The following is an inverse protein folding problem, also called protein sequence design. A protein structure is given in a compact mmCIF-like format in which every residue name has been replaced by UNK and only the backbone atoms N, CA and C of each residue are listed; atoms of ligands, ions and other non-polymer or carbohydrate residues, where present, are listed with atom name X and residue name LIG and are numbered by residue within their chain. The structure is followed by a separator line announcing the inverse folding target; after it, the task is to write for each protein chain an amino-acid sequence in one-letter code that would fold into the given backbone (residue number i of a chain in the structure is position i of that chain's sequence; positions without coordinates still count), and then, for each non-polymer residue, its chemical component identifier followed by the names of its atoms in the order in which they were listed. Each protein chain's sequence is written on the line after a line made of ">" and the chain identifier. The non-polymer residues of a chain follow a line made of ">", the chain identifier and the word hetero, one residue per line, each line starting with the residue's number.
data_IF_528051247206
#
_entry.id   IF_528051247206
#
_cell.length_a   1.000
_cell.length_b   1.000
_cell.length_c   1.000
_cell.angle_alpha   90.00
_cell.angle_beta   90.00
_cell.angle_gamma   90.00
#
_symmetry.space_group_name_H-M   'P 1'
#
loop_
_entity.id
_entity.type
_entity.pdbx_description
1 polymer ?
#
# COMPACT_ATOMS: atom_id res chain seq x y z
N UNK A 1 58.14 12.79 20.95
CA UNK A 1 56.79 13.62 19.82
C UNK A 1 56.58 12.69 19.25
N UNK A 2 55.23 11.87 19.11
CA UNK A 2 54.38 11.22 18.32
C UNK A 2 52.87 11.38 18.84
N UNK A 3 52.50 12.65 17.62
CA UNK A 3 51.06 13.00 18.11
C UNK A 3 49.94 12.25 18.14
N UNK A 4 49.27 11.53 18.85
CA UNK A 4 47.98 10.57 18.66
C UNK A 4 46.88 11.54 17.68
N UNK A 5 46.49 11.37 16.79
CA UNK A 5 45.59 11.87 16.36
C UNK A 5 44.32 11.04 16.19
N UNK A 6 43.65 11.71 17.27
CA UNK A 6 42.21 11.17 17.53
C UNK A 6 41.50 11.45 16.44
N UNK A 7 41.05 10.18 15.48
CA UNK A 7 40.31 10.10 14.65
C UNK A 7 38.43 10.43 15.63
N UNK A 8 38.14 11.64 14.90
CA UNK A 8 36.42 11.44 15.16
C UNK A 8 35.22 10.72 14.14
N UNK A 9 35.54 9.73 14.61
CA UNK A 9 34.38 8.62 14.53
C UNK A 9 33.16 9.34 14.50
N UNK A 10 32.81 9.94 13.23
CA UNK A 10 31.45 10.54 13.62
C UNK A 10 30.70 9.46 13.67
N UNK A 11 29.56 9.97 14.46
CA UNK A 11 27.99 8.71 14.95
C UNK A 11 27.32 8.22 13.31
N UNK A 12 27.81 9.08 12.58
CA UNK A 12 27.23 8.43 10.95
C UNK A 12 27.81 6.92 11.12
N UNK A 13 29.16 6.71 11.07
CA UNK A 13 29.53 5.20 10.90
C UNK A 13 28.89 4.09 11.70
N UNK A 14 28.10 4.33 12.96
CA UNK A 14 27.47 3.49 14.09
C UNK A 14 26.43 3.30 13.93
N UNK A 15 26.06 3.99 12.97
CA UNK A 15 24.65 3.35 12.42
C UNK A 15 24.26 2.19 11.68
N UNK A 16 23.66 1.31 11.64
CA UNK A 16 23.58 0.23 10.62
C UNK A 16 23.17 0.60 9.56
N UNK A 17 23.44 0.00 8.52
CA UNK A 17 23.24 0.69 7.16
C UNK A 17 22.17 0.10 6.64
N UNK A 18 21.12 -0.56 7.30
CA UNK A 18 19.61 -0.67 7.28
C UNK A 18 19.03 0.58 8.19
N UNK A 19 19.13 1.28 8.32
CA UNK A 19 18.31 2.37 9.38
C UNK A 19 17.75 3.39 8.12
N UNK A 20 18.44 3.70 7.21
CA UNK A 20 18.11 4.85 6.04
C UNK A 20 17.95 3.44 4.79
N UNK A 21 17.34 2.33 5.15
CA UNK A 21 16.60 1.51 3.64
C UNK A 21 15.89 2.19 3.32
N UNK A 22 15.81 2.26 1.28
CA UNK A 22 15.03 2.90 0.82
C UNK A 22 13.79 2.63 0.58
N UNK A 23 13.34 1.60 1.08
CA UNK A 23 11.68 1.31 1.51
C UNK A 23 11.39 2.24 2.84
N UNK A 24 11.98 2.35 4.11
CA UNK A 24 11.99 3.39 4.60
C UNK A 24 11.60 4.79 4.47
N UNK A 25 13.01 5.15 3.30
CA UNK A 25 12.53 6.43 2.85
C UNK A 25 11.16 6.96 2.21
N UNK A 26 11.35 5.66 1.00
CA UNK A 26 10.04 5.55 0.28
C UNK A 26 8.65 6.22 1.17
N UNK A 27 8.29 5.27 2.07
CA UNK A 27 6.95 5.03 2.72
C UNK A 27 7.35 6.03 3.70
N UNK A 28 8.26 6.77 4.29
CA UNK A 28 8.01 8.26 5.05
C UNK A 28 7.62 9.47 4.46
N UNK A 29 8.44 9.33 3.22
CA UNK A 29 8.09 10.61 2.20
C UNK A 29 6.11 9.99 1.73
N UNK A 30 5.98 9.16 1.98
CA UNK A 30 4.80 9.04 1.26
C UNK A 30 3.77 9.65 2.08
N UNK A 31 4.32 9.08 3.15
CA UNK A 31 3.12 9.44 4.75
C UNK A 31 3.04 11.07 4.62
N UNK A 32 4.05 11.57 4.69
CA UNK A 32 4.16 12.98 5.19
C UNK A 32 3.11 13.49 3.71
N UNK A 33 3.94 13.13 2.37
CA UNK A 33 2.41 13.41 1.65
C UNK A 33 1.08 12.77 1.28
N UNK A 34 1.11 12.24 1.94
CA UNK A 34 -0.63 11.86 2.21
C UNK A 34 -1.37 13.10 2.93
N UNK A 35 -0.34 13.17 4.38
CA UNK A 35 -0.72 14.04 5.18
C UNK A 35 -0.60 15.88 4.78
N UNK A 36 0.29 15.76 3.91
CA UNK A 36 0.39 17.52 3.27
C UNK A 36 -1.16 17.72 2.22
N UNK A 37 -1.51 16.08 1.82
CA UNK A 37 -2.50 16.28 0.76
C UNK A 37 -3.68 16.57 1.71
N UNK A 38 -4.00 15.64 2.66
CA UNK A 38 -5.33 15.97 3.60
C UNK A 38 -5.01 17.35 4.72
N UNK A 39 -3.96 17.88 5.04
CA UNK A 39 -4.29 19.63 5.46
C UNK A 39 -4.23 19.98 4.44
N UNK A 40 -3.65 20.31 3.55
CA UNK A 40 -4.37 20.77 2.23
C UNK A 40 -5.83 21.16 2.02
N UNK A 41 -6.06 19.62 1.83
CA UNK A 41 -7.71 19.34 1.76
C UNK A 41 -8.45 20.32 2.96
N UNK A 42 -7.82 20.39 4.30
CA UNK A 42 -8.66 20.89 5.09
C UNK A 42 -8.52 22.35 5.08
N UNK A 43 -7.55 23.16 4.37
CA UNK A 43 -7.22 24.59 4.06
C UNK A 43 -8.59 25.36 2.88
N UNK A 44 -8.32 23.87 2.32
CA UNK A 44 -9.64 24.77 0.99
C UNK A 44 -11.08 24.55 2.04
N UNK A 45 -11.31 23.02 2.08
CA UNK A 45 -12.84 22.62 2.58
C UNK A 45 -12.99 23.93 4.06
N UNK A 46 -12.44 23.94 4.85
CA UNK A 46 -12.64 25.01 6.41
C UNK A 46 -12.11 26.38 6.09
N UNK A 47 -13.14 26.95 6.44
CA UNK A 47 -12.43 28.89 6.75
C UNK A 47 -11.34 29.00 7.75
N UNK A 48 -10.79 29.89 8.07
CA UNK A 48 -10.08 30.21 8.64
C UNK A 48 -10.08 30.51 9.89
N UNK A 49 -11.32 30.58 10.20
CA UNK A 49 -12.61 30.59 11.43
C UNK A 49 -12.18 29.12 12.06
N UNK A 50 -12.20 27.79 11.43
CA UNK A 50 -12.59 27.17 12.04
C UNK A 50 -11.89 26.43 13.27
N UNK A 51 -13.06 25.87 14.44
CA UNK A 51 -12.12 25.61 15.37
C UNK A 51 -10.95 25.06 15.17
N UNK A 52 -9.87 24.64 15.81
CA UNK A 52 -8.90 23.91 16.05
C UNK A 52 -8.87 22.15 15.94
N UNK A 53 -10.26 21.91 16.78
CA UNK A 53 -10.21 20.52 17.33
C UNK A 53 -11.33 20.30 15.56
N UNK A 54 -11.85 20.80 15.30
CA UNK A 54 -12.65 20.59 13.75
C UNK A 54 -11.75 20.44 12.45
N UNK A 55 -10.66 21.22 12.68
CA UNK A 55 -9.57 21.01 11.81
C UNK A 55 -9.24 19.58 11.74
N UNK A 56 -8.31 19.19 13.39
CA UNK A 56 -7.69 17.97 13.46
C UNK A 56 -8.13 16.85 13.29
N UNK A 57 -9.93 16.96 13.42
CA UNK A 57 -10.72 15.77 12.91
C UNK A 57 -10.64 15.52 11.29
N UNK A 58 -11.00 16.45 10.81
CA UNK A 58 -11.40 16.52 9.50
C UNK A 58 -9.44 15.82 8.82
N UNK A 59 -8.34 16.69 9.46
CA UNK A 59 -7.16 16.37 8.94
C UNK A 59 -7.06 14.76 8.67
N UNK A 60 -7.67 14.33 10.25
CA UNK A 60 -7.32 13.04 10.67
C UNK A 60 -8.66 12.05 9.75
N UNK A 61 -9.52 12.46 9.55
CA UNK A 61 -10.44 11.59 8.38
C UNK A 61 -10.00 11.48 7.59
N UNK A 62 -9.54 12.81 6.32
CA UNK A 62 -9.42 13.02 5.49
C UNK A 62 -7.86 12.21 5.27
N UNK A 63 -7.18 11.92 5.95
CA UNK A 63 -5.55 11.37 6.14
C UNK A 63 -6.18 9.76 6.12
N UNK A 64 -7.11 9.46 7.08
CA UNK A 64 -7.03 7.88 7.35
C UNK A 64 -8.05 7.83 5.64
N UNK A 65 -9.32 8.24 5.37
CA UNK A 65 -9.51 8.19 4.05
C UNK A 65 -8.77 8.44 2.66
N UNK A 66 -7.67 9.22 2.52
CA UNK A 66 -6.34 8.71 1.73
C UNK A 66 -5.95 7.40 1.64
N UNK A 67 -5.29 6.85 3.21
CA UNK A 67 -4.80 5.46 3.27
C UNK A 67 -5.45 4.95 3.11
N UNK A 68 -6.36 4.67 3.70
CA UNK A 68 -7.66 3.42 2.71
C UNK A 68 -7.81 3.14 1.03
N UNK A 69 -8.05 4.53 0.66
CA UNK A 69 -8.55 4.88 -0.88
C UNK A 69 -6.95 4.47 -1.57
N UNK A 70 -6.07 4.96 -1.25
CA UNK A 70 -4.13 4.35 -1.84
C UNK A 70 -4.06 2.72 -1.55
N UNK A 71 -4.39 2.62 -0.48
CA UNK A 71 -4.05 1.00 -0.20
C UNK A 71 -5.13 0.46 -0.51
N UNK A 72 -6.07 0.38 -0.41
CA UNK A 72 -7.54 -0.84 -1.25
C UNK A 72 -7.47 -0.87 -2.02
N UNK A 73 -7.29 1.00 -2.61
CA UNK A 73 -7.71 1.15 -4.36
C UNK A 73 -6.34 1.09 -5.02
N UNK A 74 -5.26 0.69 -4.50
CA UNK A 74 -3.93 -0.43 -5.29
C UNK A 74 -4.66 -2.01 -4.90
N UNK A 75 -4.97 -2.69 -4.36
CA UNK A 75 -5.34 -3.88 -4.16
C UNK A 75 -6.54 -3.76 -5.15
N UNK A 76 -7.55 -3.33 -5.34
CA UNK A 76 -8.55 -3.49 -6.07
C UNK A 76 -8.14 -3.26 -7.70
N UNK A 77 -7.20 -2.44 -8.07
CA UNK A 77 -6.70 -2.18 -8.98
C UNK A 77 -5.54 -3.46 -9.71
N UNK A 78 -4.72 -4.04 -8.65
CA UNK A 78 -4.43 -4.95 -9.30
C UNK A 78 -5.63 -6.20 -9.27
N UNK A 79 -6.18 -6.20 -8.77
CA UNK A 79 -7.62 -7.42 -9.28
C UNK A 79 -8.07 -7.59 -10.40
N UNK A 80 -8.69 -6.06 -10.88
CA UNK A 80 -8.89 -6.15 -12.33
C UNK A 80 -8.06 -5.85 -13.40
N UNK A 81 -6.74 -5.50 -12.93
CA UNK A 81 -5.62 -4.71 -14.08
C UNK A 81 -4.49 -5.79 -14.04
N UNK A 82 -4.06 -6.78 -13.22
CA UNK A 82 -2.98 -7.46 -13.24
C UNK A 82 -3.22 -8.60 -13.43
N UNK A 83 -3.04 -9.47 -14.52
CA UNK A 83 -2.96 -10.73 -14.94
C UNK A 83 -2.38 -11.43 -15.50
N UNK A 84 -2.05 -12.28 -14.73
CA UNK A 84 -0.95 -13.71 -16.29
C UNK A 84 -1.70 -14.80 -16.01
N UNK A 85 -1.16 -15.06 -17.27
CA UNK A 85 -1.71 -16.68 -17.57
C UNK A 85 -1.34 -18.00 -16.80
N UNK A 86 -1.36 -18.81 -16.44
CA UNK A 86 -1.24 -19.91 -15.67
C UNK A 86 -0.65 -20.24 -16.38
N UNK A 87 -0.41 -20.88 -17.61
CA UNK A 87 0.81 -21.45 -18.09
C UNK A 87 2.33 -21.27 -18.50
N UNK A 88 2.05 -20.13 -17.60
CA UNK A 88 3.62 -19.12 -17.88
C UNK A 88 3.99 -19.08 -16.49
N UNK A 89 3.10 -20.29 -15.56
CA UNK A 89 3.80 -20.30 -13.87
C UNK A 89 4.17 -21.93 -14.08
N UNK A 90 5.37 -21.59 -13.46
CA UNK A 90 6.40 -23.00 -13.11
C UNK A 90 5.30 -24.00 -11.98
N UNK A 91 4.58 -22.98 -11.16
CA UNK A 91 3.55 -24.12 -10.36
C UNK A 91 2.13 -23.58 -10.07
N UNK A 92 1.34 -23.82 -11.28
CA UNK A 92 -0.14 -23.19 -10.51
C UNK A 92 -0.89 -23.17 -9.66
N UNK A 93 -0.12 -23.84 -8.30
CA UNK A 93 -0.72 -24.11 -7.22
C UNK A 93 0.02 -23.22 -6.33
N UNK A 94 0.58 -22.83 -6.35
CA UNK A 94 1.58 -21.14 -5.99
C UNK A 94 0.79 -20.37 -6.06
N UNK A 95 -0.10 -20.08 -6.52
CA UNK A 95 -1.44 -18.99 -7.00
C UNK A 95 -2.63 -19.21 -6.04
N UNK A 96 -2.69 -18.07 -5.60
CA UNK A 96 -4.07 -17.75 -4.57
C UNK A 96 -4.92 -17.11 -4.94
N UNK A 97 -6.05 -17.10 -4.95
CA UNK A 97 -7.50 -18.01 -4.78
C UNK A 97 -6.59 -18.67 -6.64
N UNK A 98 -7.43 -19.91 -6.60
CA UNK A 98 -7.37 -20.89 -7.83
C UNK A 98 -8.23 -19.99 -8.89
N UNK A 99 -8.24 -20.31 -10.11
CA UNK A 99 -8.09 -19.33 -11.43
C UNK A 99 -9.71 -19.37 -11.84
N UNK A 100 -10.76 -19.82 -11.21
CA UNK A 100 -11.80 -20.68 -11.88
C UNK A 100 -12.65 -19.40 -11.77
N UNK A 101 -13.28 -18.69 -12.63
CA UNK A 101 -14.56 -17.93 -12.88
C UNK A 101 -14.32 -16.30 -12.77
N UNK A 102 -13.30 -15.82 -12.34
CA UNK A 102 -12.77 -14.42 -11.85
C UNK A 102 -13.52 -13.76 -13.25
N UNK A 103 -14.67 -13.21 -12.94
CA UNK A 103 -14.96 -11.76 -14.22
C UNK A 103 -15.87 -12.41 -15.40
N UNK A 104 -16.08 -13.62 -14.80
CA UNK A 104 -17.16 -14.67 -15.84
C UNK A 104 -15.98 -15.27 -17.24
N UNK A 105 -14.55 -15.11 -16.82
CA UNK A 105 -14.01 -15.37 -18.26
C UNK A 105 -13.90 -16.74 -18.23
N UNK A 106 -14.58 -17.39 -19.74
CA UNK A 106 -15.10 -18.49 -19.98
C UNK A 106 -13.16 -18.92 -20.82
N UNK A 107 -12.33 -18.17 -21.03
CA UNK A 107 -11.34 -18.39 -21.21
C UNK A 107 -10.28 -19.33 -21.18
N UNK A 108 -9.01 -19.08 -21.58
CA UNK A 108 -8.11 -20.20 -21.10
C UNK A 108 -7.74 -19.37 -18.99
N UNK A 109 -6.85 -20.11 -18.44
CA UNK A 109 -6.88 -19.84 -16.93
C UNK A 109 -6.14 -18.58 -16.80
N UNK A 110 -6.44 -17.84 -16.23
CA UNK A 110 -5.73 -16.13 -15.96
C UNK A 110 -5.65 -16.13 -13.94
N UNK A 111 -4.51 -16.25 -13.84
CA UNK A 111 -4.64 -15.53 -12.46
C UNK A 111 -4.59 -13.88 -12.18
N UNK A 112 -5.68 -13.58 -11.79
CA UNK A 112 -5.28 -12.26 -11.18
C UNK A 112 -5.00 -11.71 -10.07
N UNK A 113 -4.64 -10.11 -9.80
CA UNK A 113 -4.66 -10.01 -8.40
C UNK A 113 -2.63 -9.33 -8.32
N UNK A 114 -2.47 -9.12 -7.38
CA UNK A 114 -0.98 -8.47 -6.59
C UNK A 114 0.31 -9.48 -6.97
N UNK A 115 -0.33 -11.08 -6.87
CA UNK A 115 0.90 -11.82 -7.25
C UNK A 115 0.97 -12.15 -8.92
N UNK A 116 0.38 -11.23 -9.93
CA UNK A 116 0.60 -10.91 -11.26
C UNK A 116 1.08 -9.15 -11.28
N UNK A 117 1.47 -8.67 -10.15
CA UNK A 117 1.59 -7.21 -10.49
C UNK A 117 3.05 -7.13 -11.01
N UNK A 118 4.30 -8.10 -10.86
CA UNK A 118 5.60 -8.14 -10.86
C UNK A 118 6.12 -7.16 -9.96
N UNK A 119 6.59 -6.12 -10.49
CA UNK A 119 7.76 -5.41 -10.27
C UNK A 119 7.59 -4.00 -9.55
N UNK A 120 5.63 -4.08 -9.19
CA UNK A 120 5.46 -2.66 -8.39
C UNK A 120 5.32 -2.80 -7.14
N UNK A 121 5.63 -1.66 -6.49
CA UNK A 121 6.16 -1.88 -4.96
C UNK A 121 5.11 -1.93 -4.31
N UNK A 122 3.40 -1.36 -4.85
CA UNK A 122 2.09 -1.46 -4.47
C UNK A 122 1.93 -3.08 -4.26
N UNK A 123 1.89 -4.25 -5.38
CA UNK A 123 1.82 -5.43 -6.16
C UNK A 123 2.59 -5.76 -4.46
N UNK A 124 3.82 -5.30 -4.44
CA UNK A 124 5.12 -6.52 -3.32
C UNK A 124 4.36 -5.93 -2.18
N UNK A 125 3.93 -5.00 -1.83
CA UNK A 125 3.37 -5.09 -0.57
C UNK A 125 2.50 -5.62 0.16
N UNK A 126 1.21 -5.80 -1.41
CA UNK A 126 -0.07 -6.47 -1.03
C UNK A 126 0.62 -8.31 -0.67
N UNK A 127 1.79 -8.57 -1.87
CA UNK A 127 2.50 -9.69 -1.45
C UNK A 127 2.87 -10.47 0.17
N UNK A 128 3.69 -9.32 0.44
CA UNK A 128 3.96 -9.14 1.86
C UNK A 128 3.13 -9.55 3.06
N UNK A 129 1.64 -8.64 2.75
CA UNK A 129 0.53 -8.60 3.62
C UNK A 129 -0.07 -9.95 2.85
N UNK A 130 0.20 -11.07 2.15
CA UNK A 130 -0.45 -12.19 1.14
C UNK A 130 0.45 -13.54 2.26
N UNK A 131 1.30 -13.18 2.76
CA UNK A 131 2.15 -14.04 3.62
C UNK A 131 1.55 -14.56 4.79
N UNK A 132 0.96 -12.94 5.66
CA UNK A 132 0.28 -13.76 6.18
C UNK A 132 -1.34 -13.99 6.16
N UNK A 133 -2.14 -13.70 5.08
CA UNK A 133 -3.19 -14.34 4.42
C UNK A 133 -3.24 -14.43 3.16
N UNK A 134 -3.18 -15.68 2.17
CA UNK A 134 -2.66 -16.00 0.70
C UNK A 134 -4.04 -15.48 -0.04
N UNK A 135 -5.08 -15.09 0.56
CA UNK A 135 -6.40 -14.60 -0.18
C UNK A 135 -6.18 -13.24 -0.47
N UNK A 136 -4.82 -12.50 -0.01
CA UNK A 136 -4.67 -10.85 -0.52
C UNK A 136 -3.83 -11.39 -1.54
N UNK A 137 -3.27 -12.86 -1.88
CA UNK A 137 -2.39 -12.62 -3.31
C UNK A 137 -3.19 -12.31 -4.57
N UNK A 138 -4.13 -12.49 -4.49
CA UNK A 138 -4.58 -12.89 -6.00
C UNK A 138 -6.44 -11.97 -5.64
N UNK A 139 -6.87 -12.12 -6.74
CA UNK A 139 -8.45 -11.84 -6.73
C UNK A 139 -9.47 -12.39 -6.03
N UNK A 140 -9.80 -12.48 -4.52
CA UNK A 140 -10.47 -13.34 -4.08
C UNK A 140 -11.62 -11.94 -4.32
N UNK A 141 -13.40 -12.68 -4.55
CA UNK A 141 -13.89 -11.80 -4.75
C UNK A 141 -14.67 -11.25 -3.02
N UNK A 142 -14.73 -12.50 -2.45
CA UNK A 142 -15.05 -12.09 -0.83
C UNK A 142 -14.20 -10.49 -0.52
N UNK A 143 -12.58 -10.53 -0.62
CA UNK A 143 -11.87 -10.04 0.15
C UNK A 143 -12.22 -8.98 -1.25
N UNK A 144 -11.69 -8.68 -2.45
CA UNK A 144 -12.36 -7.03 -2.78
C UNK A 144 -13.63 -6.64 -3.06
N UNK A 145 -14.71 -7.68 -2.48
CA UNK A 145 -16.00 -7.18 -1.79
C UNK A 145 -16.16 -6.46 -0.62
N UNK A 146 -15.37 -7.16 0.30
CA UNK A 146 -15.25 -6.34 1.70
C UNK A 146 -14.35 -5.36 1.79
N UNK A 147 -13.23 -5.31 1.07
CA UNK A 147 -12.57 -3.74 0.88
C UNK A 147 -13.69 -2.77 0.60
N UNK A 148 -14.49 -2.85 -0.75
CA UNK A 148 -15.39 -2.21 -1.45
C UNK A 148 -16.54 -1.24 -0.40
N UNK A 149 -16.93 -2.63 0.45
CA UNK A 149 -17.83 -2.13 1.96
C UNK A 149 -17.32 -1.46 2.76
N UNK A 150 -15.76 -1.36 3.13
CA UNK A 150 -15.31 -0.89 4.05
C UNK A 150 -15.23 0.69 3.34
N UNK A 151 -14.06 0.86 2.03
CA UNK A 151 -14.27 1.92 1.76
C UNK A 151 -16.10 2.79 1.72
N UNK A 152 -16.56 2.11 1.68
CA UNK A 152 -18.01 2.65 1.34
C UNK A 152 -18.33 3.16 2.50
N UNK A 153 -18.21 2.28 3.69
CA UNK A 153 -18.89 2.53 4.80
C UNK A 153 -18.08 4.06 5.36
N UNK A 154 -16.69 3.88 5.30
CA UNK A 154 -15.94 4.51 6.22
C UNK A 154 -16.21 6.52 5.10
N UNK A 155 -17.28 6.38 4.12
CA UNK A 155 -17.19 7.81 3.59
C UNK A 155 -18.67 7.89 3.80
N UNK A 156 -19.54 7.01 4.62
CA UNK A 156 -21.02 7.49 5.67
C UNK A 156 -20.91 7.65 6.64
N UNK A 157 -19.42 7.95 7.76
CA UNK A 157 -19.47 9.00 9.38
C UNK A 157 -18.50 10.32 8.65
#
# INVERSE_FOLDING_TARGET
>A
MASSSSSSSSLVDSLPPDLFDRTTLVSLASTVAILAVAYGASLVALGRSAPCGHRALFVWHAFDALIHFCLEGSFLYHCFFSWLPVSAVPNPLALAPTPHNYLGHAGPPRAYGPQAGGDDPFARLWMVYAKADRRWAGADLVCSASLSLSLSFFFFF
#
